data_IF_689172107368
#
_entry.id   IF_689172107368
#
_cell.length_a   1.000
_cell.length_b   1.000
_cell.length_c   1.000
_cell.angle_alpha   90.00
_cell.angle_beta   90.00
_cell.angle_gamma   90.00
#
_symmetry.space_group_name_H-M   'P 1'
#
loop_
_entity.id
_entity.type
_entity.pdbx_description
1 polymer ?
#
# COMPACT_ATOMS: atom_id res chain seq x y z
N UNK A 1 -18.39 -41.00 40.93
CA UNK A 1 -18.48 -39.87 40.16
C UNK A 1 -17.50 -39.58 40.60
N UNK A 2 -15.94 -39.59 39.91
CA UNK A 2 -14.77 -39.04 39.83
C UNK A 2 -14.77 -37.65 38.86
N UNK A 3 -13.95 -36.65 39.23
CA UNK A 3 -13.45 -35.55 38.75
C UNK A 3 -12.27 -35.39 39.12
N UNK A 4 -11.18 -35.94 38.08
CA UNK A 4 -9.71 -35.66 38.54
C UNK A 4 -9.42 -34.25 38.28
N UNK A 5 -8.12 -33.90 38.96
CA UNK A 5 -7.09 -32.91 38.84
C UNK A 5 -6.06 -33.25 37.91
N UNK A 6 -5.59 -32.36 36.93
CA UNK A 6 -4.69 -32.68 36.04
C UNK A 6 -4.19 -31.13 35.33
N UNK A 7 -3.77 -29.89 36.47
CA UNK A 7 -2.08 -30.27 35.44
C UNK A 7 -1.51 -29.16 34.64
N UNK A 8 -1.25 -28.00 34.88
CA UNK A 8 -0.60 -27.27 34.02
C UNK A 8 0.54 -28.46 33.07
N UNK A 9 0.79 -28.20 31.39
CA UNK A 9 1.90 -27.78 30.77
C UNK A 9 1.78 -28.82 29.33
N UNK A 10 2.03 -28.30 28.77
CA UNK A 10 2.60 -28.09 26.97
C UNK A 10 1.70 -28.63 26.13
N UNK A 11 1.40 -27.71 24.97
CA UNK A 11 1.04 -28.09 23.79
C UNK A 11 2.38 -27.24 23.45
N UNK A 12 3.36 -28.17 22.92
CA UNK A 12 4.47 -28.43 21.60
C UNK A 12 3.78 -28.23 20.13
N UNK A 13 3.56 -26.45 19.87
CA UNK A 13 3.70 -26.68 18.62
C UNK A 13 4.73 -26.58 17.56
N UNK A 14 5.13 -27.83 17.36
CA UNK A 14 5.90 -27.94 16.24
C UNK A 14 5.70 -27.30 15.07
N UNK A 15 6.68 -26.12 14.95
CA UNK A 15 7.89 -26.48 13.31
C UNK A 15 6.70 -25.59 12.46
N UNK A 16 6.28 -23.83 12.03
CA UNK A 16 6.55 -23.29 10.72
C UNK A 16 7.76 -22.62 10.62
N UNK A 17 8.85 -23.11 9.78
CA UNK A 17 9.84 -22.34 9.24
C UNK A 17 9.38 -21.25 9.11
N UNK A 18 10.11 -20.34 8.82
CA UNK A 18 10.46 -19.10 7.94
C UNK A 18 9.57 -18.35 7.20
N UNK A 19 9.04 -17.41 7.84
CA UNK A 19 8.65 -15.84 8.01
C UNK A 19 9.23 -14.91 8.37
N UNK A 20 10.15 -14.12 8.14
CA UNK A 20 10.82 -13.00 8.60
C UNK A 20 9.58 -12.07 9.37
N UNK A 21 9.15 -11.83 10.17
CA UNK A 21 8.31 -10.61 11.22
C UNK A 21 9.18 -9.10 10.48
N UNK A 22 8.75 -8.88 9.16
CA UNK A 22 8.87 -7.36 8.86
C UNK A 22 8.84 -6.43 10.37
N UNK A 23 7.94 -6.84 11.49
CA UNK A 23 7.85 -6.38 12.51
C UNK A 23 8.71 -5.87 13.35
N UNK A 24 9.95 -6.72 13.62
CA UNK A 24 10.85 -7.03 14.56
C UNK A 24 12.07 -5.73 14.05
N UNK A 25 12.09 -5.16 12.62
CA UNK A 25 12.89 -4.17 12.04
C UNK A 25 12.21 -2.71 12.17
N UNK A 26 11.24 -2.64 13.71
CA UNK A 26 10.79 -1.19 13.61
C UNK A 26 11.32 -1.19 14.87
N UNK A 27 11.36 -1.94 16.07
CA UNK A 27 11.48 -1.43 17.46
C UNK A 27 13.24 -1.38 17.91
N UNK A 28 14.01 -0.74 16.90
CA UNK A 28 15.71 -0.39 17.75
C UNK A 28 15.70 0.76 17.08
N UNK A 29 14.95 1.52 16.82
CA UNK A 29 15.02 3.13 16.57
C UNK A 29 14.17 3.98 17.72
N UNK A 30 14.33 3.12 18.93
CA UNK A 30 14.06 4.34 20.52
C UNK A 30 14.84 5.69 20.19
N UNK A 31 14.32 6.71 18.49
CA UNK A 31 15.36 7.74 18.90
C UNK A 31 14.04 8.88 19.67
N UNK A 32 14.19 9.04 20.93
CA UNK A 32 13.67 10.04 22.47
C UNK A 32 13.29 11.57 21.32
N UNK A 33 12.56 11.40 20.70
CA UNK A 33 12.06 12.73 19.90
C UNK A 33 11.43 13.55 21.09
N UNK A 34 12.49 14.29 21.40
CA UNK A 34 12.41 15.42 22.32
C UNK A 34 11.26 16.67 21.62
N UNK A 35 9.89 16.79 22.29
CA UNK A 35 8.86 17.69 21.55
C UNK A 35 8.91 18.96 21.40
N UNK A 36 10.32 19.45 21.57
CA UNK A 36 10.61 20.95 21.81
C UNK A 36 12.32 21.61 21.25
N UNK A 37 12.64 20.86 19.91
CA UNK A 37 13.70 20.86 19.31
C UNK A 37 13.71 21.96 17.77
N UNK A 38 13.62 23.22 18.62
CA UNK A 38 13.61 24.75 18.11
C UNK A 38 14.86 24.24 16.91
N UNK A 39 14.37 24.47 15.48
CA UNK A 39 15.85 24.40 14.78
C UNK A 39 15.87 26.07 14.32
N UNK A 40 17.66 26.26 14.21
CA UNK A 40 17.91 27.36 13.59
C UNK A 40 17.39 27.42 12.03
N UNK A 41 17.21 28.64 11.36
CA UNK A 41 17.24 28.76 10.08
C UNK A 41 17.67 28.54 9.25
N UNK A 42 19.08 28.13 9.80
CA UNK A 42 20.46 27.27 9.06
C UNK A 42 20.15 25.91 8.61
N UNK A 43 19.74 25.28 9.84
CA UNK A 43 19.49 23.91 10.13
C UNK A 43 18.46 23.39 9.59
N UNK A 44 17.17 23.90 8.95
CA UNK A 44 16.09 24.02 8.30
C UNK A 44 16.40 24.15 6.76
N UNK A 45 17.22 25.11 6.35
CA UNK A 45 18.01 25.41 5.30
C UNK A 45 18.78 23.70 4.74
N UNK A 46 19.56 23.45 5.66
CA UNK A 46 20.35 22.34 5.57
C UNK A 46 19.46 21.37 4.87
N UNK A 47 18.64 20.70 5.91
CA UNK A 47 17.64 19.77 5.94
C UNK A 47 17.00 19.89 4.38
N UNK A 48 16.49 21.19 4.35
CA UNK A 48 15.89 20.99 3.27
C UNK A 48 16.70 20.84 1.56
N UNK A 49 17.95 21.38 1.65
CA UNK A 49 19.07 20.77 0.38
C UNK A 49 19.10 19.06 0.73
N UNK A 50 19.72 19.17 2.15
CA UNK A 50 19.17 17.13 1.88
C UNK A 50 18.36 16.42 1.16
N UNK A 51 16.70 17.22 1.36
CA UNK A 51 15.79 16.63 1.70
C UNK A 51 15.66 16.43 -0.68
N UNK A 52 15.84 17.88 -0.69
CA UNK A 52 16.21 18.12 -2.28
C UNK A 52 16.92 17.10 -3.07
N UNK A 53 18.30 17.04 -2.70
CA UNK A 53 19.23 16.06 -3.30
C UNK A 53 18.79 14.46 -2.76
N UNK A 54 18.34 14.32 -2.12
CA UNK A 54 17.83 12.99 -1.79
C UNK A 54 16.75 12.84 -2.15
N UNK A 55 15.79 13.63 -2.36
CA UNK A 55 14.60 13.77 -4.13
C UNK A 55 15.07 12.96 -4.89
N UNK A 56 15.57 14.06 -5.62
CA UNK A 56 16.35 14.18 -6.85
C UNK A 56 17.01 12.65 -6.96
N UNK A 57 17.82 12.24 -6.51
CA UNK A 57 18.54 10.95 -6.33
C UNK A 57 17.38 9.79 -6.73
N UNK A 58 16.39 9.77 -6.11
CA UNK A 58 15.50 8.66 -5.68
C UNK A 58 14.35 8.89 -7.20
N UNK A 59 14.39 10.08 -7.38
CA UNK A 59 13.30 10.42 -8.63
C UNK A 59 14.43 9.53 -9.97
N UNK A 60 15.43 9.76 -9.79
CA UNK A 60 16.60 9.29 -11.21
C UNK A 60 16.66 7.86 -11.22
N UNK A 61 16.96 7.20 -9.81
CA UNK A 61 16.92 5.66 -9.82
C UNK A 61 15.59 5.22 -10.11
N UNK A 62 14.63 5.97 -9.76
CA UNK A 62 12.81 5.24 -9.81
C UNK A 62 13.23 5.64 -11.51
N UNK A 63 13.23 6.44 -12.14
CA UNK A 63 13.42 6.88 -13.65
C UNK A 63 14.08 5.92 -14.49
N UNK A 64 15.41 5.39 -13.97
CA UNK A 64 16.54 3.80 -14.35
C UNK A 64 15.40 2.84 -14.08
N UNK A 65 14.53 2.60 -12.88
CA UNK A 65 13.66 1.41 -12.87
C UNK A 65 12.18 1.85 -13.39
N UNK A 66 12.21 2.85 -14.02
CA UNK A 66 10.65 3.21 -14.63
C UNK A 66 10.65 2.29 -16.12
N UNK A 67 11.54 1.25 -15.89
CA UNK A 67 11.15 -0.12 -17.24
C UNK A 67 9.84 -0.53 -15.80
N UNK A 68 9.20 -0.63 -15.89
CA UNK A 68 8.12 -1.29 -15.01
C UNK A 68 8.04 -2.14 -15.97
N UNK A 69 8.51 -3.77 -15.72
CA UNK A 69 8.51 -4.59 -17.23
C UNK A 69 7.20 -5.39 -16.17
N UNK A 70 5.84 -4.49 -17.08
CA UNK A 70 4.55 -5.45 -16.70
C UNK A 70 5.02 -6.99 -17.01
N UNK A 71 3.82 -7.74 -16.09
CA UNK A 71 4.29 -9.33 -16.60
C UNK A 71 3.68 -9.59 -17.88
N UNK A 72 4.19 -10.39 -18.84
CA UNK A 72 3.94 -10.64 -20.23
C UNK A 72 2.21 -10.83 -20.54
N UNK A 73 1.52 -11.42 -19.58
CA UNK A 73 0.55 -11.24 -19.87
C UNK A 73 -0.55 -10.19 -19.55
N UNK A 74 0.25 -8.80 -19.53
CA UNK A 74 -0.73 -7.68 -19.40
C UNK A 74 0.07 -6.92 -20.30
N UNK A 75 1.54 -7.03 -20.70
CA UNK A 75 2.08 -6.50 -22.48
C UNK A 75 1.14 -7.06 -23.82
N UNK A 76 0.88 -8.41 -23.67
CA UNK A 76 0.31 -8.81 -24.50
C UNK A 76 -1.20 -8.45 -24.49
N UNK A 77 -1.98 -8.38 -23.47
CA UNK A 77 -3.58 -8.11 -23.68
C UNK A 77 -3.26 -6.49 -23.51
N UNK A 78 -2.44 -5.73 -23.14
CA UNK A 78 -2.52 -4.18 -24.00
C UNK A 78 -2.06 -4.13 -25.79
N UNK A 79 -1.25 -5.03 -26.02
CA UNK A 79 -0.87 -5.08 -27.73
C UNK A 79 -1.97 -5.12 -28.17
N UNK A 80 -2.79 -7.14 -28.17
CA UNK A 80 -3.98 -7.34 -28.27
C UNK A 80 -5.45 -6.31 -28.37
N UNK A 81 -5.47 -6.02 -27.44
CA UNK A 81 -7.00 -4.82 -26.77
C UNK A 81 -6.46 -3.72 -27.67
N UNK A 82 -7.46 -3.61 -28.59
CA UNK A 82 -8.04 -2.33 -29.96
C UNK A 82 -8.49 -1.33 -28.85
N UNK A 83 -8.10 -0.27 -29.65
CA UNK A 83 -8.30 1.14 -28.63
C UNK A 83 -9.50 1.56 -28.25
N UNK A 84 -10.44 1.36 -29.03
CA UNK A 84 -12.16 0.61 -28.78
C UNK A 84 -12.84 0.03 -27.69
N UNK A 85 -12.12 -0.95 -27.09
CA UNK A 85 -12.18 -1.89 -26.43
C UNK A 85 -11.64 -1.82 -25.13
N UNK A 86 -10.09 -1.21 -25.15
CA UNK A 86 -9.95 -0.36 -24.21
C UNK A 86 -10.39 0.81 -23.61
N UNK A 87 -11.10 1.55 -24.40
CA UNK A 87 -11.55 2.88 -24.31
C UNK A 87 -12.89 2.33 -23.54
N UNK A 88 -13.51 1.19 -23.73
CA UNK A 88 -14.87 0.63 -23.11
C UNK A 88 -14.93 0.16 -21.63
N UNK A 89 -13.56 -0.84 -22.20
CA UNK A 89 -13.07 -1.37 -20.38
C UNK A 89 -12.57 -0.26 -19.16
N UNK A 90 -11.95 0.96 -19.68
CA UNK A 90 -11.46 2.08 -19.03
C UNK A 90 -12.92 2.99 -17.95
N UNK A 91 -13.92 3.00 -19.46
CA UNK A 91 -15.14 3.12 -19.08
C UNK A 91 -16.25 2.26 -17.86
N UNK A 92 -16.00 1.22 -18.17
CA UNK A 92 -16.89 0.35 -16.99
C UNK A 92 -16.09 0.05 -15.86
N UNK A 93 -14.94 0.54 -15.95
CA UNK A 93 -14.22 0.76 -14.35
C UNK A 93 -14.24 1.63 -13.68
N UNK A 94 -14.25 2.84 -14.23
CA UNK A 94 -14.89 4.49 -13.81
C UNK A 94 -16.12 3.92 -12.98
N UNK A 95 -17.13 3.30 -13.77
CA UNK A 95 -18.09 3.08 -13.44
C UNK A 95 -18.19 2.18 -12.02
N UNK A 96 -17.25 1.07 -12.32
CA UNK A 96 -17.51 0.18 -10.63
C UNK A 96 -17.06 0.84 -9.61
N UNK A 97 -16.24 1.46 -10.06
CA UNK A 97 -15.26 2.29 -8.72
C UNK A 97 -16.49 2.47 -7.66
N UNK A 98 -16.36 2.77 -6.43
CA UNK A 98 -16.39 3.26 -5.65
C UNK A 98 -16.77 4.72 -5.80
N UNK A 99 -17.77 5.66 -4.93
CA UNK A 99 -17.41 7.27 -5.28
C UNK A 99 -17.78 7.45 -3.69
N UNK A 100 -16.71 8.65 -2.71
CA UNK A 100 -16.97 9.06 -1.72
C UNK A 100 -17.36 10.29 -1.64
N UNK A 101 -18.70 10.21 -0.90
CA UNK A 101 -19.59 11.68 -1.22
C UNK A 101 -20.20 11.86 0.23
N UNK A 102 -20.27 12.83 0.79
CA UNK A 102 -20.85 13.47 2.15
C UNK A 102 -20.53 11.96 3.39
N UNK A 103 -19.09 12.32 3.42
CA UNK A 103 -18.49 11.16 4.71
C UNK A 103 -18.84 9.35 4.36
N UNK A 104 -19.40 9.14 3.25
CA UNK A 104 -19.75 7.81 3.59
C UNK A 104 -19.17 7.16 1.62
N UNK A 105 -18.64 6.24 1.64
CA UNK A 105 -18.17 5.47 0.46
C UNK A 105 -20.00 4.53 -0.01
N UNK A 106 -20.24 5.03 -1.69
CA UNK A 106 -21.13 4.78 -2.29
C UNK A 106 -21.06 4.41 -3.57
N UNK A 107 -21.85 3.34 -4.04
CA UNK A 107 -21.52 2.41 -5.49
C UNK A 107 -22.33 3.12 -6.30
N UNK A 108 -22.02 3.09 -7.93
CA UNK A 108 -22.94 3.47 -9.00
C UNK A 108 -23.74 2.85 -9.39
N UNK A 109 -24.95 2.26 -8.42
CA UNK A 109 -26.18 1.67 -8.87
C UNK A 109 -26.68 2.36 -9.72
N UNK A 110 -26.71 1.78 -11.67
CA UNK A 110 -27.82 1.99 -12.40
C UNK A 110 -29.20 1.91 -12.04
N UNK A 111 -29.44 3.06 -11.84
CA UNK A 111 -30.83 3.01 -11.95
C UNK A 111 -31.70 2.52 -12.97
N UNK A 112 -32.17 1.89 -13.48
CA UNK A 112 -33.11 1.12 -14.09
C UNK A 112 -33.89 2.04 -13.81
N UNK A 113 -34.69 3.15 -14.97
CA UNK A 113 -35.98 3.71 -14.65
C UNK A 113 -36.98 3.33 -15.98
N UNK A 114 -37.51 2.30 -14.88
CA UNK A 114 -38.83 1.86 -15.44
C UNK A 114 -40.02 2.79 -15.57
N UNK A 115 -40.24 3.36 -17.07
CA UNK A 115 -41.41 4.07 -17.51
C UNK A 115 -42.46 3.13 -17.05
N UNK A 116 -43.24 3.20 -16.08
CA UNK A 116 -44.58 3.31 -16.09
C UNK A 116 -45.68 4.48 -16.65
#
# INVERSE_FOLDING_TARGET
MEEIYYDNATVDERRTEDVPRIVDIIIESEHNVQPNQSFSPEQVEELYQQFVTRFRIEEEEQRKHHQIILPEAIQTDLKETPKSEMQSNIKRYIRDLPNYGGGDWTINKAINKEFT
#
